data_IF_548987057046
#
_entry.id   IF_548987057046
#
_cell.length_a   1.000
_cell.length_b   1.000
_cell.length_c   1.000
_cell.angle_alpha   90.00
_cell.angle_beta   90.00
_cell.angle_gamma   90.00
#
_symmetry.space_group_name_H-M   'P 1'
#
loop_
_entity.id
_entity.type
_entity.pdbx_description
1 polymer ?
#
# COMPACT_ATOMS: atom_id res chain seq x y z
N UNK A 1 23.88 -3.69 -1.28
CA UNK A 1 23.32 -2.36 -0.77
C UNK A 1 21.62 -2.77 -1.36
N UNK A 2 20.68 -2.74 -0.78
CA UNK A 2 19.29 -2.86 -0.95
C UNK A 2 18.93 -1.33 -1.36
N UNK A 3 17.66 -1.96 -2.52
CA UNK A 3 17.22 -0.69 -3.46
C UNK A 3 16.54 0.52 -2.66
N UNK A 4 17.24 0.70 -1.68
CA UNK A 4 16.48 1.82 -0.51
C UNK A 4 15.49 2.86 -1.20
N UNK A 5 14.45 3.23 -1.54
CA UNK A 5 14.12 4.30 -2.13
C UNK A 5 13.96 5.39 -0.90
N UNK A 6 14.56 6.41 -1.79
CA UNK A 6 14.23 8.33 -0.66
C UNK A 6 13.13 8.94 -1.24
N UNK A 7 12.66 9.62 -0.37
CA UNK A 7 11.61 10.58 -1.05
C UNK A 7 11.78 12.06 -1.00
N UNK A 8 12.66 12.48 -0.36
CA UNK A 8 13.20 13.42 0.04
C UNK A 8 13.88 14.74 -0.91
N UNK A 9 12.29 15.09 -1.11
CA UNK A 9 12.56 15.50 -2.96
C UNK A 9 11.44 16.97 -3.04
N UNK A 10 11.77 17.70 -3.88
CA UNK A 10 11.06 18.98 -3.88
C UNK A 10 9.93 18.54 -4.46
N UNK A 11 8.57 18.49 -4.47
CA UNK A 11 7.22 18.36 -4.91
C UNK A 11 6.68 19.25 -5.70
N UNK A 12 7.09 20.70 -5.77
CA UNK A 12 6.15 22.11 -6.16
C UNK A 12 6.37 21.67 -7.86
N UNK A 13 5.19 21.55 -8.96
CA UNK A 13 5.59 21.34 -10.13
C UNK A 13 5.88 22.71 -10.77
N UNK A 14 6.83 22.79 -12.02
CA UNK A 14 7.01 23.63 -12.78
C UNK A 14 8.62 23.86 -11.94
N UNK A 15 9.28 23.50 -10.60
CA UNK A 15 10.54 23.78 -9.96
C UNK A 15 11.39 22.68 -10.67
N UNK A 16 12.91 23.34 -11.18
CA UNK A 16 14.18 22.63 -11.42
C UNK A 16 14.37 21.34 -10.89
N UNK A 17 14.21 21.32 -9.45
CA UNK A 17 14.50 20.22 -8.73
C UNK A 17 12.90 19.42 -8.35
N UNK A 18 11.97 19.52 -8.88
CA UNK A 18 11.12 18.54 -9.01
C UNK A 18 11.23 17.34 -8.94
N UNK A 19 11.17 16.10 -8.05
CA UNK A 19 11.81 15.21 -8.06
C UNK A 19 13.09 14.34 -8.11
N UNK A 20 13.90 15.29 -8.11
CA UNK A 20 15.50 15.57 -7.79
C UNK A 20 16.05 15.22 -6.54
N UNK A 21 16.58 14.39 -5.93
CA UNK A 21 17.15 14.08 -4.97
C UNK A 21 18.06 14.53 -5.05
N UNK A 22 18.74 14.65 -3.53
CA UNK A 22 19.97 14.97 -2.99
C UNK A 22 20.52 16.58 -3.67
N UNK A 23 19.36 17.28 -4.32
CA UNK A 23 19.62 18.41 -5.03
C UNK A 23 20.73 19.45 -4.09
N UNK A 24 21.96 19.92 -4.96
CA UNK A 24 22.62 21.35 -3.97
C UNK A 24 21.67 21.93 -3.85
N UNK A 25 20.62 22.32 -4.59
CA UNK A 25 19.77 23.25 -3.62
C UNK A 25 19.10 23.05 -1.99
N UNK A 26 19.52 22.28 -1.87
CA UNK A 26 18.25 21.72 -0.71
C UNK A 26 19.37 22.15 0.44
N UNK A 27 18.49 22.70 1.40
CA UNK A 27 19.33 22.82 2.34
C UNK A 27 18.31 22.61 4.24
N UNK A 28 19.30 22.03 5.17
CA UNK A 28 18.26 21.66 5.90
C UNK A 28 18.02 22.77 6.83
N UNK A 29 16.28 22.46 7.16
CA UNK A 29 16.28 23.35 8.28
C UNK A 29 15.51 23.05 9.12
N UNK A 30 16.19 22.78 10.73
CA UNK A 30 15.78 21.86 11.37
C UNK A 30 15.11 20.22 11.10
N UNK A 31 13.75 20.22 11.22
CA UNK A 31 13.50 18.64 10.97
C UNK A 31 13.72 18.76 9.36
N UNK A 32 13.38 19.92 8.58
CA UNK A 32 12.70 19.83 7.25
C UNK A 32 13.80 20.55 6.04
N UNK A 33 13.65 20.21 4.78
CA UNK A 33 14.48 20.52 3.69
C UNK A 33 13.84 21.70 3.15
N UNK A 34 14.89 22.72 2.54
CA UNK A 34 13.88 23.71 1.64
C UNK A 34 14.67 23.92 0.27
N UNK A 35 13.99 23.80 -0.35
CA UNK A 35 14.18 23.70 -1.67
C UNK A 35 14.58 25.50 -2.12
N UNK A 36 16.38 25.47 -2.57
CA UNK A 36 16.52 27.54 -2.61
C UNK A 36 15.58 27.36 -4.05
N UNK A 37 15.59 26.96 -4.53
CA UNK A 37 15.06 27.35 -6.16
C UNK A 37 13.53 27.93 -6.37
N UNK A 38 12.49 27.44 -5.45
CA UNK A 38 11.35 27.42 -5.21
C UNK A 38 10.94 27.77 -3.83
N UNK A 39 11.70 27.95 -2.91
CA UNK A 39 11.11 28.26 -1.53
C UNK A 39 10.51 27.42 -0.71
N UNK A 40 10.25 25.89 -1.44
CA UNK A 40 9.00 25.13 -1.31
C UNK A 40 10.07 24.04 0.08
N UNK A 41 9.73 24.09 1.87
CA UNK A 41 10.25 23.70 2.71
C UNK A 41 9.08 22.10 2.20
N UNK A 42 9.85 21.08 2.46
CA UNK A 42 9.53 19.81 2.55
C UNK A 42 10.17 19.02 3.86
N UNK A 43 9.36 18.32 4.41
CA UNK A 43 10.09 17.34 5.93
C UNK A 43 10.81 15.93 5.28
N UNK A 44 11.68 15.88 6.00
CA UNK A 44 12.32 14.20 5.78
C UNK A 44 11.69 13.19 6.07
N UNK A 45 11.47 11.85 5.30
CA UNK A 45 10.76 11.20 5.57
C UNK A 45 12.28 9.80 5.85
N UNK A 46 12.32 9.37 6.73
CA UNK A 46 13.17 8.05 7.00
C UNK A 46 13.21 7.12 6.01
N UNK A 47 14.25 6.84 5.30
CA UNK A 47 14.48 5.92 4.11
C UNK A 47 14.26 4.59 5.37
N UNK A 48 15.16 4.14 5.62
CA UNK A 48 15.51 3.24 7.07
C UNK A 48 13.67 2.89 7.17
N UNK A 49 12.41 3.59 7.49
CA UNK A 49 10.97 3.40 8.35
C UNK A 49 10.25 3.40 6.77
N UNK A 50 10.55 4.15 5.69
CA UNK A 50 9.90 3.74 3.97
C UNK A 50 10.13 2.57 3.87
N UNK A 51 11.28 2.41 3.76
CA UNK A 51 11.46 0.65 3.37
C UNK A 51 11.77 -0.56 4.20
N UNK A 52 11.50 -0.27 5.38
CA UNK A 52 11.16 -1.27 6.28
C UNK A 52 9.48 -1.62 6.36
N UNK A 53 8.81 -0.83 5.86
CA UNK A 53 7.16 -0.71 5.65
C UNK A 53 7.07 -1.56 4.22
N UNK A 54 7.57 -0.95 3.01
CA UNK A 54 7.85 -1.02 1.48
C UNK A 54 7.96 -3.17 1.18
N UNK A 55 9.16 -3.07 2.19
CA UNK A 55 9.71 -4.70 2.36
C UNK A 55 8.26 -5.38 3.05
N UNK A 56 7.75 -5.04 4.00
CA UNK A 56 6.70 -5.64 4.20
C UNK A 56 5.28 -5.89 3.33
N UNK A 57 5.26 -4.94 3.06
CA UNK A 57 4.24 -4.41 1.94
C UNK A 57 4.56 -5.65 0.69
N UNK A 58 5.92 -5.78 -0.18
CA UNK A 58 6.19 -6.65 -0.89
C UNK A 58 6.01 -7.79 -0.73
N UNK A 59 6.08 -8.55 0.96
CA UNK A 59 5.57 -9.95 0.93
C UNK A 59 3.77 -10.39 0.26
N UNK A 60 3.04 -9.36 0.33
CA UNK A 60 2.14 -9.77 0.07
C UNK A 60 2.14 -9.95 -1.64
N UNK A 61 2.71 -9.26 -1.81
CA UNK A 61 2.89 -8.54 -3.45
C UNK A 61 3.64 -9.62 -4.35
N UNK A 62 4.49 -10.83 -3.79
CA UNK A 62 4.74 -11.47 -3.97
C UNK A 62 4.78 -12.13 -5.40
N UNK A 63 5.81 -12.03 -6.10
CA UNK A 63 5.81 -12.55 -7.66
C UNK A 63 4.63 -12.00 -8.63
N UNK A 64 3.87 -11.27 -7.70
CA UNK A 64 2.82 -10.25 -8.59
C UNK A 64 3.29 -8.96 -9.43
N UNK A 65 3.93 -8.13 -8.86
CA UNK A 65 5.22 -6.93 -9.18
C UNK A 65 6.30 -7.35 -9.81
N UNK A 66 6.71 -6.32 -10.68
CA UNK A 66 8.10 -6.91 -11.05
C UNK A 66 9.43 -5.95 -9.91
N UNK A 67 9.02 -6.38 -8.51
CA UNK A 67 10.16 -6.29 -7.36
C UNK A 67 10.35 -7.30 -6.58
N UNK A 68 11.44 -7.52 -5.97
CA UNK A 68 12.02 -8.20 -5.04
C UNK A 68 11.10 -8.08 -3.81
N UNK A 69 10.21 -9.70 -3.52
CA UNK A 69 9.35 -8.99 -2.42
C UNK A 69 10.21 -9.48 -1.17
N UNK A 70 11.81 -9.25 -0.97
CA UNK A 70 12.44 -8.90 0.16
C UNK A 70 13.19 -7.75 0.00
N UNK A 71 13.89 -7.31 -0.87
CA UNK A 71 14.18 -5.98 -0.99
C UNK A 71 13.89 -4.59 -1.42
N UNK A 72 12.53 -5.02 -2.44
CA UNK A 72 11.85 -4.29 -3.21
C UNK A 72 12.79 -3.95 -4.83
N UNK A 73 14.20 -4.50 -4.87
CA UNK A 73 15.24 -4.33 -6.00
C UNK A 73 14.45 -4.49 -7.53
N UNK A 74 14.69 -4.04 -8.64
CA UNK A 74 13.61 -4.08 -9.75
C UNK A 74 14.68 -5.28 -10.74
N UNK A 75 15.84 -5.41 -10.04
CA UNK A 75 16.92 -6.09 -10.77
C UNK A 75 16.96 -7.75 -10.35
N UNK A 76 15.99 -8.16 -11.62
CA UNK A 76 14.90 -9.57 -11.43
C UNK A 76 15.85 -10.01 -13.04
N UNK A 77 16.32 -11.49 -12.35
CA UNK A 77 16.69 -12.43 -13.32
C UNK A 77 15.98 -13.84 -13.48
N UNK A 78 15.88 -14.57 -14.94
CA UNK A 78 14.98 -15.57 -14.82
C UNK A 78 15.59 -16.76 -13.79
N UNK A 79 15.47 -17.83 -13.51
CA UNK A 79 15.84 -18.33 -12.71
C UNK A 79 15.09 -20.38 -12.89
N UNK A 80 15.01 -20.73 -13.81
CA UNK A 80 14.48 -21.57 -14.54
C UNK A 80 13.34 -21.89 -13.56
N UNK A 81 12.76 -23.35 -13.11
CA UNK A 81 10.86 -23.22 -13.17
C UNK A 81 11.22 -23.64 -11.89
N UNK A 82 9.60 -24.12 -11.54
CA UNK A 82 9.40 -24.81 -9.74
C UNK A 82 9.47 -25.99 -10.52
N UNK A 83 8.76 -27.08 -9.69
CA UNK A 83 8.44 -28.72 -9.95
C UNK A 83 6.68 -28.51 -10.34
N UNK A 84 6.29 -27.33 -9.93
CA UNK A 84 4.86 -27.20 -10.50
C UNK A 84 4.88 -26.69 -12.33
N UNK A 85 6.46 -26.41 -12.44
CA UNK A 85 6.34 -25.70 -14.17
C UNK A 85 6.29 -23.92 -13.86
N UNK A 86 5.99 -23.59 -12.63
CA UNK A 86 6.09 -22.15 -12.44
C UNK A 86 7.39 -21.12 -12.80
N UNK A 87 7.21 -20.09 -13.63
CA UNK A 87 8.69 -19.41 -13.47
C UNK A 87 8.85 -18.73 -12.17
N UNK A 88 10.69 -19.43 -12.03
CA UNK A 88 11.28 -18.54 -11.04
C UNK A 88 12.11 -17.31 -11.23
N UNK A 89 11.95 -16.21 -10.26
CA UNK A 89 13.01 -15.06 -10.90
C UNK A 89 14.11 -15.27 -9.32
N UNK A 90 15.38 -14.62 -9.60
CA UNK A 90 16.17 -14.33 -8.70
C UNK A 90 16.26 -13.08 -8.75
N UNK A 91 16.45 -12.27 -7.40
CA UNK A 91 17.02 -10.64 -7.01
C UNK A 91 18.72 -11.03 -7.27
N UNK A 92 18.71 -9.88 -8.35
CA UNK A 92 19.98 -9.85 -8.28
C UNK A 92 21.12 -9.23 -7.26
N UNK A 93 20.21 -8.69 -5.91
CA UNK A 93 20.96 -7.58 -5.27
C UNK A 93 21.00 -8.90 -3.89
N UNK A 94 19.74 -9.46 -3.44
CA UNK A 94 19.97 -10.02 -2.57
C UNK A 94 19.89 -11.73 -2.33
N UNK A 95 19.74 -12.17 -3.85
CA UNK A 95 20.19 -13.61 -4.57
C UNK A 95 18.48 -14.47 -4.11
N UNK A 96 17.70 -13.67 -3.20
CA UNK A 96 16.54 -14.48 -2.97
C UNK A 96 15.97 -14.65 -4.11
N UNK A 97 14.93 -16.02 -4.10
CA UNK A 97 14.16 -16.40 -5.70
C UNK A 97 12.65 -16.21 -5.11
N UNK A 98 12.10 -16.26 -6.18
CA UNK A 98 10.58 -16.68 -5.67
C UNK A 98 9.64 -16.83 -7.03
N UNK A 99 8.91 -17.14 -7.13
CA UNK A 99 7.79 -18.03 -8.14
C UNK A 99 6.79 -16.68 -8.12
N UNK A 100 6.74 -16.03 -10.11
CA UNK A 100 5.80 -15.49 -10.63
C UNK A 100 4.96 -16.68 -10.92
N UNK A 101 3.62 -15.70 -10.21
CA UNK A 101 2.52 -17.23 -11.29
C UNK A 101 2.28 -16.71 -12.76
N UNK A 102 1.29 -17.53 -13.38
CA UNK A 102 1.19 -17.08 -14.71
C UNK A 102 -0.30 -16.98 -14.66
N UNK A 103 -0.91 -17.65 -14.18
CA UNK A 103 -2.33 -17.99 -13.52
C UNK A 103 -2.96 -17.97 -12.97
N UNK A 104 -4.20 -17.29 -12.17
CA UNK A 104 -4.84 -17.71 -11.29
C UNK A 104 -5.16 -19.13 -10.71
N UNK A 105 -5.12 -20.07 -9.73
CA UNK A 105 -5.65 -21.24 -9.56
C UNK A 105 -7.14 -20.94 -8.46
N UNK A 106 -8.11 -20.99 -9.41
CA UNK A 106 -8.84 -21.46 -8.38
C UNK A 106 -9.91 -22.69 -8.06
N UNK A 107 -9.78 -23.20 -7.00
CA UNK A 107 -10.75 -24.41 -6.70
C UNK A 107 -12.40 -24.15 -6.17
N UNK A 108 -13.09 -24.92 -6.55
CA UNK A 108 -14.12 -24.92 -6.03
C UNK A 108 -15.04 -24.09 -4.63
N UNK A 109 -14.09 -24.57 -3.96
CA UNK A 109 -14.40 -23.64 -2.32
C UNK A 109 -13.33 -22.22 -2.34
N UNK A 110 -12.83 -22.02 -3.08
CA UNK A 110 -12.17 -20.56 -2.99
C UNK A 110 -13.48 -19.92 -4.40
N UNK A 111 -13.89 -20.39 -5.64
CA UNK A 111 -14.98 -19.63 -5.72
C UNK A 111 -16.21 -19.42 -4.93
N UNK A 112 -17.12 -20.66 -3.92
CA UNK A 112 -17.72 -20.35 -3.08
C UNK A 112 -17.41 -19.35 -2.34
N UNK A 113 -16.42 -19.44 -1.48
CA UNK A 113 -15.99 -18.47 -0.60
C UNK A 113 -16.39 -16.68 -1.24
N UNK A 114 -15.61 -16.95 -2.64
CA UNK A 114 -16.00 -15.23 -2.91
C UNK A 114 -17.54 -14.88 -3.22
N UNK A 115 -18.40 -15.67 -3.74
CA UNK A 115 -19.89 -16.17 -3.86
C UNK A 115 -20.20 -15.35 -2.40
N UNK A 116 -20.06 -16.37 -1.24
CA UNK A 116 -20.61 -15.39 -0.15
C UNK A 116 -19.82 -14.32 0.44
N UNK A 117 -18.41 -13.87 -0.20
CA UNK A 117 -18.03 -12.56 0.05
C UNK A 117 -19.27 -11.33 -0.62
N UNK A 118 -19.72 -11.93 -1.51
CA UNK A 118 -20.17 -10.96 -2.47
C UNK A 118 -21.91 -10.53 -2.09
N UNK A 119 -21.96 -11.76 -1.40
CA UNK A 119 -23.49 -12.08 -0.93
C UNK A 119 -23.47 -11.37 0.59
N UNK A 120 -22.40 -11.14 0.67
CA UNK A 120 -22.41 -9.44 2.42
C UNK A 120 -22.55 -11.08 3.36
N UNK A 121 -22.28 -11.68 3.37
CA UNK A 121 -22.36 -13.40 4.58
C UNK A 121 -21.25 -13.03 5.25
N UNK A 122 -21.74 -12.74 6.64
CA UNK A 122 -20.95 -12.63 7.93
C UNK A 122 -19.85 -13.50 8.06
N UNK A 123 -18.36 -13.75 8.88
CA UNK A 123 -17.46 -13.87 8.84
C UNK A 123 -17.83 -15.39 9.66
N UNK A 124 -18.72 -15.46 10.38
CA UNK A 124 -19.24 -16.60 11.20
C UNK A 124 -20.27 -17.36 10.14
N UNK A 125 -21.02 -16.82 9.18
CA UNK A 125 -21.72 -17.26 8.29
C UNK A 125 -20.52 -18.30 7.23
N UNK A 126 -19.73 -17.26 7.03
CA UNK A 126 -18.82 -18.35 6.38
C UNK A 126 -17.75 -19.45 6.65
N UNK A 127 -17.71 -19.24 7.89
CA UNK A 127 -16.91 -20.52 8.76
C UNK A 127 -17.92 -21.43 9.04
N UNK A 128 -19.51 -21.51 9.16
CA UNK A 128 -20.64 -22.31 9.20
C UNK A 128 -20.75 -23.46 8.02
N UNK A 129 -21.14 -22.35 6.75
CA UNK A 129 -21.03 -23.31 6.15
C UNK A 129 -19.45 -23.54 4.64
N UNK A 130 -18.69 -23.17 4.56
CA UNK A 130 -17.27 -23.79 4.17
C UNK A 130 -16.68 -24.84 5.61
N UNK A 131 -17.49 -24.81 6.78
CA UNK A 131 -16.42 -25.63 7.69
C UNK A 131 -15.26 -25.25 7.49
N UNK A 132 -15.05 -24.07 7.94
CA UNK A 132 -13.45 -23.76 8.72
C UNK A 132 -13.53 -23.70 9.70
N UNK A 133 -12.38 -23.51 10.92
CA UNK A 133 -12.01 -23.12 11.67
C UNK A 133 -11.39 -21.65 11.38
N UNK A 134 -11.01 -20.58 12.07
CA UNK A 134 -10.54 -18.99 12.41
C UNK A 134 -9.35 -19.19 11.40
N UNK A 135 -8.75 -20.38 11.72
CA UNK A 135 -6.98 -20.42 10.67
C UNK A 135 -7.58 -20.62 9.47
N UNK A 136 -8.35 -21.80 9.40
CA UNK A 136 -8.54 -22.53 7.78
C UNK A 136 -9.33 -21.17 6.99
N UNK A 137 -10.52 -20.61 7.64
CA UNK A 137 -10.52 -19.04 6.77
C UNK A 137 -9.88 -18.42 6.60
N UNK A 138 -9.17 -17.78 7.19
CA UNK A 138 -7.57 -16.81 7.67
C UNK A 138 -6.75 -17.23 6.09
N UNK A 139 -6.32 -18.80 6.17
CA UNK A 139 -5.82 -19.27 5.02
C UNK A 139 -6.68 -19.08 3.77
N UNK A 140 -7.73 -19.37 3.74
CA UNK A 140 -8.48 -18.98 2.39
C UNK A 140 -8.66 -17.73 1.89
N UNK A 141 -8.83 -16.67 2.92
CA UNK A 141 -9.13 -15.25 2.71
C UNK A 141 -7.23 -14.74 1.71
N UNK A 142 -6.46 -15.14 2.27
CA UNK A 142 -5.39 -15.22 1.84
C UNK A 142 -5.20 -15.30 0.62
N UNK A 143 -5.53 -16.96 0.49
CA UNK A 143 -5.77 -17.18 -0.88
C UNK A 143 -6.26 -16.49 -1.77
N UNK A 144 -7.59 -16.24 -1.71
CA UNK A 144 -8.90 -15.35 -1.92
C UNK A 144 -8.06 -14.42 -2.57
N UNK A 145 -7.66 -13.37 -1.61
CA UNK A 145 -6.72 -12.61 -2.39
C UNK A 145 -5.60 -11.95 -2.70
N UNK A 146 -4.57 -13.26 -2.83
CA UNK A 146 -3.86 -13.05 -3.47
C UNK A 146 -4.37 -13.52 -5.27
N UNK A 147 -5.09 -14.53 -5.33
CA UNK A 147 -5.49 -14.83 -6.46
C UNK A 147 -6.27 -13.47 -7.18
N UNK A 148 -7.35 -12.54 -6.93
CA UNK A 148 -7.73 -11.24 -6.68
C UNK A 148 -6.84 -10.54 -7.57
N UNK A 149 -5.85 -10.30 -6.48
CA UNK A 149 -4.63 -9.62 -7.13
C UNK A 149 -3.75 -10.49 -8.50
N UNK A 150 -3.98 -11.26 -8.33
CA UNK A 150 -3.21 -12.12 -9.72
C UNK A 150 -3.92 -11.72 -10.71
N UNK A 151 -5.41 -12.26 -10.93
CA UNK A 151 -6.59 -11.27 -11.85
C UNK A 151 -6.28 -9.73 -12.18
N UNK A 152 -6.50 -9.56 -11.34
CA UNK A 152 -5.92 -7.78 -11.41
C UNK A 152 -4.69 -7.52 -12.23
N UNK A 153 -3.48 -8.00 -11.97
CA UNK A 153 -2.38 -7.87 -12.64
C UNK A 153 -2.27 -8.16 -13.51
N UNK A 154 -2.99 -9.28 -14.47
CA UNK A 154 -3.30 -9.94 -15.51
C UNK A 154 -4.12 -9.01 -16.27
N UNK A 155 -5.10 -8.30 -15.69
CA UNK A 155 -6.01 -7.87 -16.63
C UNK A 155 -5.45 -6.51 -17.94
N UNK A 156 -6.04 -6.07 -18.75
CA UNK A 156 -5.35 -5.28 -19.43
C UNK A 156 -6.62 -3.88 -19.70
N UNK A 157 -5.87 -2.43 -19.19
CA UNK A 157 -7.05 -1.85 -19.60
C UNK A 157 -7.07 -1.50 -20.86
N UNK A 158 -8.66 -1.29 -20.95
CA UNK A 158 -9.34 -0.68 -22.39
C UNK A 158 -8.45 0.32 -23.23
N UNK A 159 -7.97 1.30 -22.61
CA UNK A 159 -7.53 2.55 -23.12
C UNK A 159 -6.12 2.50 -22.93
N UNK A 160 -5.41 3.96 -23.43
CA UNK A 160 -4.27 3.97 -23.36
C UNK A 160 -4.25 5.12 -21.93
N UNK A 161 -4.81 5.72 -22.05
CA UNK A 161 -5.32 7.40 -21.49
C UNK A 161 -6.35 7.29 -20.14
N UNK A 162 -5.89 6.26 -19.05
CA UNK A 162 -6.32 6.12 -17.97
C UNK A 162 -6.69 7.13 -17.12
N UNK A 163 -7.87 7.50 -16.39
CA UNK A 163 -7.97 7.98 -15.41
C UNK A 163 -8.08 7.33 -14.28
N UNK A 164 -7.29 7.56 -13.06
CA UNK A 164 -7.25 6.85 -11.67
C UNK A 164 -7.74 7.68 -10.98
N UNK A 165 -8.65 7.42 -10.15
CA UNK A 165 -9.20 7.89 -8.89
C UNK A 165 -8.77 7.41 -7.06
N UNK A 166 -8.17 8.01 -6.77
CA UNK A 166 -7.81 7.64 -5.37
C UNK A 166 -8.71 7.98 -3.88
N UNK A 167 -9.08 7.49 -3.21
CA UNK A 167 -9.72 7.15 -2.35
C UNK A 167 -8.86 6.75 -1.01
N UNK A 168 -9.47 7.72 0.09
CA UNK A 168 -9.01 7.43 1.70
C UNK A 168 -10.31 7.18 2.14
N UNK A 169 -10.08 5.95 3.22
CA UNK A 169 -11.37 5.89 4.53
C UNK A 169 -10.81 4.99 5.33
N UNK A 170 -11.62 5.13 6.17
CA UNK A 170 -11.62 4.43 7.39
C UNK A 170 -11.88 2.69 7.72
N UNK A 171 -11.85 1.69 7.98
CA UNK A 171 -12.01 0.75 7.88
C UNK A 171 -12.00 0.23 9.14
N UNK A 172 -12.93 -0.42 9.79
CA UNK A 172 -13.11 -1.13 11.14
C UNK A 172 -12.47 -2.66 11.07
N UNK A 173 -11.19 -2.77 11.81
CA UNK A 173 -10.13 -3.41 12.38
C UNK A 173 -10.53 -4.43 13.17
N UNK A 174 -10.29 -6.22 13.36
CA UNK A 174 -10.01 -6.81 14.28
C UNK A 174 -11.31 -6.68 15.53
N UNK A 175 -12.23 -5.44 15.77
CA UNK A 175 -13.50 -5.20 16.52
C UNK A 175 -12.73 -4.24 17.14
N UNK A 176 -13.50 -3.68 18.22
CA UNK A 176 -13.70 -2.71 19.06
C UNK A 176 -12.83 -1.06 18.06
N UNK A 177 -12.28 -0.34 18.95
CA UNK A 177 -12.12 0.81 18.70
C UNK A 177 -11.05 0.86 18.12
N UNK A 178 -10.67 -0.31 16.98
CA UNK A 178 -9.38 -0.72 15.97
C UNK A 178 -10.00 0.10 14.50
N UNK A 179 -9.02 0.15 14.16
CA UNK A 179 -9.06 0.95 12.74
C UNK A 179 -8.11 1.14 11.84
N UNK A 180 -8.18 1.10 10.29
CA UNK A 180 -7.36 1.09 9.60
C UNK A 180 -7.42 2.50 8.57
N UNK A 181 -6.31 2.88 8.50
CA UNK A 181 -6.60 3.84 6.86
C UNK A 181 -5.91 2.89 5.93
N UNK A 182 -7.12 3.31 4.95
CA UNK A 182 -6.89 2.49 3.76
C UNK A 182 -6.88 3.27 2.33
N UNK A 183 -6.21 3.28 1.37
CA UNK A 183 -5.83 4.08 0.42
C UNK A 183 -6.48 2.74 -0.62
N UNK A 184 -7.55 3.04 -1.43
CA UNK A 184 -8.16 2.57 -2.95
C UNK A 184 -7.70 3.33 -4.14
N UNK A 185 -6.99 2.76 -5.05
CA UNK A 185 -7.44 3.68 -6.33
C UNK A 185 -8.00 2.16 -7.26
N UNK A 186 -8.75 3.26 -8.27
CA UNK A 186 -9.41 2.46 -9.19
C UNK A 186 -9.39 3.27 -10.28
N UNK A 187 -9.87 2.45 -11.55
CA UNK A 187 -9.68 3.50 -12.76
C UNK A 187 -11.58 4.06 -13.12
N UNK A 188 -11.33 4.81 -13.86
CA UNK A 188 -13.03 5.81 -13.41
C UNK A 188 -13.70 5.25 -14.40
N UNK A 189 -13.73 4.82 -15.12
CA UNK A 189 -14.41 4.55 -16.23
C UNK A 189 -15.09 2.92 -16.09
N UNK A 190 -14.44 2.14 -15.50
CA UNK A 190 -14.57 0.74 -15.21
C UNK A 190 -15.20 0.77 -13.70
N UNK A 191 -14.57 1.62 -12.93
CA UNK A 191 -14.80 1.81 -11.71
C UNK A 191 -13.88 0.32 -11.41
N UNK A 192 -12.53 -0.15 -11.86
CA UNK A 192 -11.73 -1.50 -11.59
C UNK A 192 -10.97 -0.81 -10.38
N UNK A 193 -11.01 -2.06 -9.28
CA UNK A 193 -9.93 -1.86 -8.37
C UNK A 193 -8.61 -1.88 -8.66
N UNK A 194 -7.33 -0.97 -8.75
CA UNK A 194 -6.14 -0.98 -9.13
C UNK A 194 -5.43 -1.42 -7.86
N UNK A 195 -5.52 -1.03 -7.11
CA UNK A 195 -4.73 -1.54 -5.89
C UNK A 195 -5.39 -0.86 -4.68
N UNK A 196 -5.23 -1.75 -3.81
CA UNK A 196 -5.58 -1.49 -1.88
C UNK A 196 -4.49 -1.60 -0.95
N UNK A 197 -4.23 -0.72 -0.21
CA UNK A 197 -3.00 -0.27 1.01
C UNK A 197 -3.63 0.15 2.05
N UNK A 198 -3.53 -0.46 2.96
CA UNK A 198 -3.83 0.11 4.35
C UNK A 198 -2.30 0.53 5.27
N UNK A 199 -2.73 1.13 6.54
CA UNK A 199 -1.41 1.77 7.19
C UNK A 199 -1.04 0.43 8.33
N UNK A 200 -1.41 -1.04 7.84
CA UNK A 200 -1.12 -1.95 9.12
C UNK A 200 0.25 -2.33 8.78
N UNK A 201 1.46 -2.65 9.74
CA UNK A 201 2.57 -3.32 9.44
C UNK A 201 2.63 -4.51 10.09
N UNK A 202 3.27 -5.82 9.65
CA UNK A 202 3.43 -7.08 10.56
C UNK A 202 4.68 -6.57 11.15
N UNK A 203 5.60 -5.88 10.78
CA UNK A 203 6.60 -5.95 11.20
C UNK A 203 7.03 -4.27 11.85
N UNK A 204 7.72 -4.45 13.15
CA UNK A 204 7.82 -3.36 13.49
C UNK A 204 8.93 -1.96 13.23
N UNK A 205 8.11 -1.09 13.47
CA UNK A 205 9.07 0.17 13.08
C UNK A 205 9.28 1.14 14.16
N UNK A 206 10.42 2.32 14.27
CA UNK A 206 10.45 3.62 15.01
C UNK A 206 8.94 4.12 15.53
N UNK A 207 9.40 3.87 16.72
CA UNK A 207 8.35 4.90 17.29
C UNK A 207 7.66 6.05 16.69
N UNK A 208 8.53 6.83 15.76
CA UNK A 208 8.59 8.09 15.55
C UNK A 208 7.07 7.82 14.46
N UNK A 209 7.51 6.87 13.53
CA UNK A 209 6.63 6.35 12.67
C UNK A 209 5.29 5.85 12.40
N UNK A 210 4.95 5.12 13.81
CA UNK A 210 4.09 4.91 14.53
C UNK A 210 2.73 5.65 14.28
N UNK A 211 2.07 5.53 14.27
CA UNK A 211 0.57 6.69 14.16
C UNK A 211 0.23 6.17 15.64
N UNK A 212 -0.30 7.53 15.84
CA UNK A 212 -0.85 7.51 17.02
C UNK A 212 -1.93 9.01 17.23
N UNK A 213 -3.37 8.30 17.40
CA UNK A 213 -4.33 9.39 17.70
C UNK A 213 -4.15 10.48 18.95
N UNK A 214 -4.22 11.96 18.38
CA UNK A 214 -4.46 12.79 19.70
C UNK A 214 -5.72 12.49 20.46
N UNK A 215 -5.57 12.77 21.84
CA UNK A 215 -6.76 12.68 22.80
C UNK A 215 -7.57 13.76 22.39
N UNK A 216 -7.40 14.62 21.30
CA UNK A 216 -8.91 15.45 21.25
C UNK A 216 -9.82 14.67 20.27
N UNK A 217 -9.06 13.81 19.34
CA UNK A 217 -10.44 13.15 18.60
C UNK A 217 -10.86 11.76 18.61
N UNK A 218 -10.19 11.71 20.29
CA UNK A 218 -10.93 10.68 20.98
C UNK A 218 -12.14 11.09 22.23
N UNK A 219 -12.04 12.36 21.79
CA UNK A 219 -13.23 12.81 22.71
C UNK A 219 -14.59 13.08 21.81
N UNK A 220 -15.64 12.09 22.55
CA UNK A 220 -17.25 11.99 22.21
C UNK A 220 -17.58 13.23 21.03
N UNK A 221 -18.41 12.91 20.03
CA UNK A 221 -18.20 13.80 18.94
C UNK A 221 -19.27 14.71 19.55
N UNK A 222 -19.36 16.49 18.97
CA UNK A 222 -20.06 17.43 19.49
C UNK A 222 -20.79 17.61 18.54
N UNK A 223 -21.24 18.89 18.01
CA UNK A 223 -22.02 19.58 17.19
C UNK A 223 -21.16 19.71 15.84
N UNK A 224 -21.42 19.21 14.70
CA UNK A 224 -20.61 19.51 13.29
C UNK A 224 -19.68 20.60 13.56
N UNK A 225 -20.01 22.11 14.25
CA UNK A 225 -19.15 22.87 14.52
C UNK A 225 -18.09 22.85 15.24
N UNK A 226 -18.26 22.24 16.52
CA UNK A 226 -17.12 21.56 17.35
C UNK A 226 -16.42 20.69 16.78
N UNK A 227 -16.58 19.85 15.97
CA UNK A 227 -15.86 18.64 15.36
C UNK A 227 -14.92 19.71 14.13
N UNK A 228 -15.56 20.30 13.16
CA UNK A 228 -14.50 21.47 12.40
C UNK A 228 -13.61 21.66 13.39
N UNK A 229 -14.11 23.10 14.21
CA UNK A 229 -12.90 23.46 14.98
C UNK A 229 -11.94 22.94 15.70
N UNK A 230 -12.27 21.59 16.27
CA UNK A 230 -11.39 21.03 16.78
C UNK A 230 -10.40 20.31 15.48
N UNK A 231 -11.08 20.33 14.46
CA UNK A 231 -10.16 19.77 13.78
C UNK A 231 -8.84 20.15 12.68
N UNK A 232 -9.59 21.84 12.80
CA UNK A 232 -8.55 22.98 12.51
C UNK A 232 -7.58 23.21 14.14
N UNK A 233 -7.99 23.37 15.39
CA UNK A 233 -7.06 23.38 15.95
C UNK A 233 -6.31 22.18 16.16
N UNK A 234 -6.31 21.10 15.89
CA UNK A 234 -5.15 19.63 15.73
C UNK A 234 -4.67 19.96 14.55
N UNK A 235 -5.21 20.13 13.37
CA UNK A 235 -4.03 20.60 11.94
C UNK A 235 -3.09 21.25 11.99
N UNK A 236 -3.71 22.77 12.49
CA UNK A 236 -3.00 23.69 12.46
C UNK A 236 -1.31 23.63 13.97
N UNK A 237 -1.91 22.52 14.95
CA UNK A 237 -0.72 21.96 15.67
C UNK A 237 0.59 20.88 14.97
N UNK A 238 -0.10 20.51 14.02
CA UNK A 238 0.95 19.21 13.50
C UNK A 238 2.28 19.96 13.23
N UNK A 239 3.33 18.68 13.47
CA UNK A 239 4.58 19.45 13.49
C UNK A 239 5.15 19.57 11.98
N UNK A 240 3.89 18.00 11.38
CA UNK A 240 4.83 18.46 9.40
C UNK A 240 2.96 18.67 8.98
N UNK A 241 2.86 18.43 7.93
CA UNK A 241 1.74 18.69 7.18
C UNK A 241 1.28 16.94 6.41
N UNK A 242 2.17 15.63 6.42
CA UNK A 242 1.86 14.55 6.18
C UNK A 242 1.38 14.27 8.05
N UNK A 243 1.61 14.12 8.96
CA UNK A 243 1.48 13.75 10.63
C UNK A 243 -0.21 13.72 10.31
N UNK A 244 -0.90 13.11 9.58
CA UNK A 244 -2.62 12.90 9.57
C UNK A 244 -2.98 12.04 10.68
N UNK A 245 -3.80 12.88 11.21
CA UNK A 245 -4.59 12.10 12.55
C UNK A 245 -6.00 11.50 11.57
N UNK A 246 -6.87 10.50 11.73
CA UNK A 246 -7.71 10.28 10.67
C UNK A 246 -8.66 9.73 12.52
N UNK A 247 -8.81 10.09 13.21
CA UNK A 247 -9.39 9.39 14.61
C UNK A 247 -8.43 8.05 15.68
N UNK A 248 -9.48 7.92 16.33
CA UNK A 248 -8.97 7.01 17.20
C UNK A 248 -8.56 5.30 16.43
N UNK A 249 -7.21 5.21 16.59
CA UNK A 249 -7.37 3.38 15.96
C UNK A 249 -6.22 3.24 16.89
N UNK A 250 -6.68 1.94 17.08
CA UNK A 250 -5.78 0.96 18.23
C UNK A 250 -6.02 -0.18 17.41
N UNK A 251 -5.30 -0.81 18.20
CA UNK A 251 -4.82 -2.55 17.55
C UNK A 251 -5.70 -3.50 18.46
N UNK A 252 -6.26 -4.78 18.16
CA UNK A 252 -6.87 -5.23 19.28
C UNK A 252 -6.27 -5.81 19.88
N UNK A 253 -6.50 -6.08 21.45
CA UNK A 253 -5.82 -6.87 21.87
C UNK A 253 -4.99 -7.75 21.81
N UNK A 254 -3.56 -8.22 21.57
CA UNK A 254 -3.04 -9.27 21.54
C UNK A 254 -2.28 -9.16 19.63
N UNK A 255 -2.64 -8.10 18.67
CA UNK A 255 -2.04 -7.72 17.83
C UNK A 255 -0.93 -7.26 17.50
N UNK A 256 -0.20 -8.34 17.52
CA UNK A 256 1.38 -8.20 17.08
C UNK A 256 2.30 -6.97 16.25
N UNK A 257 1.16 -6.77 15.15
CA UNK A 257 1.32 -5.57 14.27
C UNK A 257 1.31 -4.16 14.71
N UNK A 258 1.41 -3.50 13.77
CA UNK A 258 1.23 -2.10 14.33
C UNK A 258 0.72 -1.14 13.54
N UNK A 259 0.40 0.01 13.62
CA UNK A 259 -0.46 1.00 12.26
C UNK A 259 0.47 2.25 12.32
N UNK A 260 1.12 2.07 11.38
CA UNK A 260 2.09 3.48 10.72
C UNK A 260 0.90 4.82 10.40
N UNK A 261 1.63 6.11 10.40
CA UNK A 261 1.54 7.09 9.87
C UNK A 261 1.23 6.73 8.77
N UNK A 262 0.24 7.34 7.95
CA UNK A 262 -0.46 7.11 6.58
C UNK A 262 0.63 7.72 5.85
N UNK A 263 1.39 8.66 5.50
CA UNK A 263 2.51 9.20 4.60
C UNK A 263 3.45 7.93 3.90
N UNK A 264 3.49 6.69 5.14
CA UNK A 264 4.18 5.49 4.65
C UNK A 264 3.11 4.55 3.53
N UNK A 265 2.35 4.16 3.92
CA UNK A 265 1.32 3.61 2.88
C UNK A 265 1.12 4.44 1.65
N UNK A 266 0.56 5.94 1.79
CA UNK A 266 0.65 6.79 0.79
C UNK A 266 2.11 6.32 -0.77
N UNK A 267 2.85 7.14 0.04
CA UNK A 267 4.12 6.50 -0.96
C UNK A 267 3.80 4.99 -1.57
N UNK A 268 4.06 3.96 -0.68
CA UNK A 268 3.99 2.92 -1.16
C UNK A 268 2.74 2.33 -2.12
N UNK A 269 1.66 3.00 -1.73
CA UNK A 269 0.42 2.60 -2.68
C UNK A 269 0.66 3.16 -3.66
N UNK A 270 0.81 4.72 -3.80
CA UNK A 270 1.58 5.00 -5.27
C UNK A 270 2.47 4.69 -6.02
N UNK A 271 3.60 4.07 -5.94
CA UNK A 271 4.58 3.08 -6.12
C UNK A 271 4.18 1.72 -6.63
N UNK A 272 2.83 1.31 -5.54
CA UNK A 272 2.10 -0.06 -6.24
C UNK A 272 1.49 0.38 -7.48
N UNK A 273 0.52 1.46 -7.60
CA UNK A 273 -0.80 1.72 -8.27
C UNK A 273 0.31 1.97 -9.40
N UNK A 274 1.92 2.66 -9.77
CA UNK A 274 2.63 3.13 -11.10
C UNK A 274 3.09 1.49 -11.70
N UNK A 275 3.55 0.55 -10.42
CA UNK A 275 3.91 -0.40 -10.96
C UNK A 275 2.94 -1.77 -11.94
N UNK A 276 1.93 -1.29 -11.28
CA UNK A 276 0.14 -1.92 -11.62
C UNK A 276 -0.35 -1.82 -13.13
N UNK A 277 0.25 -0.06 -13.13
CA UNK A 277 -0.02 0.31 -14.52
C UNK A 277 0.51 0.59 -15.35
N UNK A 278 2.01 0.85 -15.16
CA UNK A 278 3.19 1.19 -16.31
C UNK A 278 3.16 -0.33 -16.97
N UNK A 279 2.91 -1.05 -16.29
CA UNK A 279 3.61 -3.00 -16.61
C UNK A 279 2.55 -3.09 -17.83
N UNK A 280 1.37 -2.60 -17.66
CA UNK A 280 0.24 -3.10 -18.41
C UNK A 280 0.38 -2.40 -19.75
N UNK A 281 0.75 -0.98 -19.80
CA UNK A 281 0.73 -0.04 -21.00
C UNK A 281 2.22 -0.78 -21.91
N UNK A 282 3.37 -0.93 -21.41
CA UNK A 282 4.22 -1.67 -22.07
C UNK A 282 4.26 -3.14 -22.80
N UNK A 283 3.53 -3.61 -21.71
CA UNK A 283 2.73 -4.63 -22.88
C UNK A 283 2.27 -4.83 -24.54
N UNK A 284 1.45 -3.74 -24.54
CA UNK A 284 0.53 -2.90 -25.38
C UNK A 284 1.56 -2.98 -26.10
N UNK A 285 2.29 -1.89 -26.10
CA UNK A 285 3.12 -0.96 -26.99
C UNK A 285 4.53 -2.00 -27.87
N UNK A 286 4.57 -3.67 -27.56
CA UNK A 286 5.14 -4.84 -27.69
C UNK A 286 4.44 -5.35 -28.79
N UNK A 287 3.21 -5.84 -28.76
CA UNK A 287 2.04 -6.15 -29.96
C UNK A 287 1.98 -5.63 -31.28
N UNK A 288 2.64 -6.07 -32.36
CA UNK A 288 2.87 -5.37 -33.92
C UNK A 288 1.11 -5.15 -33.76
N UNK A 289 0.84 -3.60 -34.29
CA UNK A 289 -0.24 -3.07 -34.96
C UNK A 289 -0.73 -3.92 -36.09
N UNK A 290 -1.57 -4.57 -35.74
CA UNK A 290 -2.33 -5.51 -36.98
C UNK A 290 -3.37 -4.74 -37.77
#
# INVERSE_FOLDING_TARGET
MFANINVDCCKTPGCKNLGVLNSPDYVRQGKDVLCRECGFLFPVISAGALNLFRHTVNRGWKGLVKQCPACGSTSLKKYGFSTQGEHRMACSQCRKTFIVPEKAKSDCRQDELATLIEEGTSLAGIRSQLKLDSTGLNRALFKLSRNANLAERCQQFPAFDIALSTRAFRVNYNGGDSSLYVLVTAEEQSGRVVAISSNYSAQPLDKAWQYQSYYEERLPPGTLAHMVQRKEAITARRETLFDIDYGPASLYKNDSGMIVKPVLPAYRHFELVRMLTDETLLKRSALPRS
#
